data_IF_106777265379
#
_entry.id   IF_106777265379
#
_cell.length_a   1.000
_cell.length_b   1.000
_cell.length_c   1.000
_cell.angle_alpha   90.00
_cell.angle_beta   90.00
_cell.angle_gamma   90.00
#
_symmetry.space_group_name_H-M   'P 1'
#
loop_
_entity.id
_entity.type
_entity.pdbx_description
1 polymer ?
#
# COMPACT_ATOMS: atom_id res chain seq x y z
N UNK A 1 19.58 7.32 -11.16
CA UNK A 1 19.06 5.82 -11.51
C UNK A 1 17.66 6.20 -11.82
N UNK A 2 17.55 5.42 -13.05
CA UNK A 2 16.26 5.91 -13.71
C UNK A 2 14.48 5.12 -13.33
N UNK A 3 14.05 6.08 -12.03
CA UNK A 3 12.91 5.88 -11.67
C UNK A 3 11.32 5.10 -12.62
N UNK A 4 11.14 5.83 -13.91
CA UNK A 4 10.64 5.76 -14.92
C UNK A 4 10.27 4.22 -14.79
N UNK A 5 10.92 3.45 -15.28
CA UNK A 5 10.80 2.02 -15.27
C UNK A 5 9.56 1.38 -13.98
N UNK A 6 9.95 1.61 -12.83
CA UNK A 6 9.52 0.85 -11.76
C UNK A 6 8.07 2.33 -11.61
N UNK A 7 7.96 3.02 -11.82
CA UNK A 7 6.73 4.21 -12.01
C UNK A 7 5.92 3.56 -12.97
N UNK A 8 6.28 3.40 -14.68
CA UNK A 8 5.19 2.96 -15.19
C UNK A 8 4.90 1.39 -14.86
N UNK A 9 5.72 0.49 -14.31
CA UNK A 9 5.07 -0.45 -14.06
C UNK A 9 4.38 -1.00 -12.84
N UNK A 10 4.38 0.14 -11.85
CA UNK A 10 3.32 0.53 -10.46
C UNK A 10 2.23 0.96 -11.85
N UNK A 11 2.22 1.85 -12.26
CA UNK A 11 0.74 2.54 -12.58
C UNK A 11 0.22 1.50 -13.74
N UNK A 12 0.55 0.69 -14.21
CA UNK A 12 0.72 -0.41 -15.24
C UNK A 12 -0.62 -1.05 -14.26
N UNK A 13 -0.14 -1.39 -12.79
CA UNK A 13 -0.35 -2.40 -11.84
C UNK A 13 -1.79 -1.68 -11.69
N UNK A 14 -1.80 -0.32 -11.48
CA UNK A 14 -2.91 0.13 -11.23
C UNK A 14 -4.09 0.17 -12.16
N UNK A 15 -3.59 0.24 -13.44
CA UNK A 15 -4.44 -0.10 -14.44
C UNK A 15 -5.11 -1.43 -14.62
N UNK A 16 -4.38 -2.78 -14.17
CA UNK A 16 -5.25 -3.39 -14.31
C UNK A 16 -5.69 -3.81 -13.21
N UNK A 17 -6.07 -3.05 -11.74
CA UNK A 17 -6.46 -3.66 -10.50
C UNK A 17 -8.02 -2.71 -10.92
N UNK A 18 -7.57 -1.44 -11.44
CA UNK A 18 -9.19 -0.40 -12.12
C UNK A 18 -10.32 -1.29 -13.09
N UNK A 19 -9.25 -2.32 -14.04
CA UNK A 19 -10.24 -3.31 -15.27
C UNK A 19 -10.65 -4.47 -14.45
N UNK A 20 -9.90 -4.46 -12.91
CA UNK A 20 -10.51 -5.74 -12.36
C UNK A 20 -9.57 -7.08 -12.55
N UNK A 21 -8.24 -6.76 -13.73
CA UNK A 21 -7.76 -8.00 -14.24
C UNK A 21 -7.03 -8.33 -13.13
N UNK A 22 -6.90 -9.09 -12.14
CA UNK A 22 -6.49 -8.93 -10.70
C UNK A 22 -4.96 -10.06 -10.65
N UNK A 23 -5.46 -11.27 -11.64
CA UNK A 23 -3.98 -12.39 -11.99
C UNK A 23 -2.71 -11.45 -12.70
N UNK A 24 -3.45 -10.33 -13.66
CA UNK A 24 -2.28 -9.60 -14.12
C UNK A 24 -1.56 -8.51 -13.59
N UNK A 25 -2.69 -7.67 -12.54
CA UNK A 25 -2.12 -7.01 -11.17
C UNK A 25 -1.37 -7.77 -10.59
N UNK A 26 -1.66 -8.49 -9.82
CA UNK A 26 -0.39 -9.90 -9.17
C UNK A 26 0.88 -9.95 -9.88
N UNK A 27 0.64 -10.04 -11.06
CA UNK A 27 1.87 -10.49 -11.71
C UNK A 27 2.63 -9.36 -11.92
N UNK A 28 2.02 -7.91 -11.95
CA UNK A 28 2.84 -6.71 -13.05
C UNK A 28 3.83 -5.83 -11.73
N UNK A 29 2.70 -6.16 -9.93
CA UNK A 29 3.17 -6.00 -9.25
C UNK A 29 4.35 -6.32 -8.09
N UNK A 30 4.59 -7.72 -8.72
CA UNK A 30 5.26 -8.74 -8.56
C UNK A 30 7.07 -8.71 -9.47
N UNK A 31 6.53 -8.10 -10.08
CA UNK A 31 7.61 -7.85 -11.19
C UNK A 31 7.98 -6.35 -10.99
N UNK A 32 7.39 -5.29 -10.63
CA UNK A 32 7.91 -4.39 -9.74
C UNK A 32 8.33 -4.39 -8.65
N UNK A 33 8.07 -5.01 -7.66
CA UNK A 33 9.03 -5.46 -6.25
C UNK A 33 10.03 -5.88 -6.50
N UNK A 34 10.14 -6.83 -7.75
CA UNK A 34 11.37 -7.65 -7.80
C UNK A 34 12.72 -7.06 -8.56
N UNK A 35 11.90 -6.28 -9.45
CA UNK A 35 13.16 -4.88 -10.40
C UNK A 35 13.24 -4.00 -9.52
N UNK A 36 12.38 -3.70 -8.32
CA UNK A 36 12.84 -2.74 -7.50
C UNK A 36 14.16 -3.35 -6.35
N UNK A 37 13.80 -4.06 -6.20
CA UNK A 37 15.08 -5.45 -5.84
C UNK A 37 16.39 -4.82 -5.80
N UNK A 38 15.97 -5.56 -7.10
CA UNK A 38 17.23 -6.24 -7.85
C UNK A 38 17.98 -4.72 -8.40
N UNK A 39 17.30 -3.23 -8.44
CA UNK A 39 17.94 -1.84 -8.42
C UNK A 39 19.25 -2.13 -6.88
N UNK A 40 18.54 -1.90 -5.65
CA UNK A 40 19.22 -1.71 -4.56
C UNK A 40 20.18 -3.03 -4.28
N UNK A 41 20.15 -4.07 -4.96
CA UNK A 41 21.23 -5.00 -4.65
C UNK A 41 22.58 -4.52 -5.77
N UNK A 42 22.58 -4.01 -6.54
CA UNK A 42 23.25 -3.56 -7.48
C UNK A 42 24.09 -2.09 -7.13
N UNK A 43 23.49 -1.53 -6.53
CA UNK A 43 24.21 -0.27 -5.62
C UNK A 43 24.90 -0.78 -4.26
N UNK A 44 24.27 -1.84 -3.72
CA UNK A 44 25.29 -2.25 -2.58
C UNK A 44 26.68 -3.01 -2.99
N UNK A 45 26.76 -3.31 -4.15
CA UNK A 45 27.66 -3.60 -4.90
C UNK A 45 28.83 -2.72 -5.49
N UNK A 46 28.62 -1.44 -5.99
CA UNK A 46 29.39 -0.65 -6.72
C UNK A 46 29.49 0.57 -5.49
N UNK A 47 29.15 0.63 -4.07
CA UNK A 47 29.62 1.48 -3.34
C UNK A 47 30.93 2.16 -3.23
N UNK A 48 31.01 3.39 -4.00
CA UNK A 48 32.17 3.81 -3.38
C UNK A 48 32.16 5.16 -2.32
N UNK A 49 32.55 4.96 -1.15
CA UNK A 49 31.84 5.53 0.03
C UNK A 49 31.78 7.37 0.14
N UNK A 50 32.12 7.89 -1.03
CA UNK A 50 32.05 9.14 -1.50
C UNK A 50 30.83 9.55 -2.54
N UNK A 51 30.05 10.40 -1.40
CA UNK A 51 28.67 11.46 -2.02
C UNK A 51 27.85 10.68 -2.17
N UNK A 52 26.65 11.30 -1.19
CA UNK A 52 25.51 11.98 -1.74
C UNK A 52 25.15 12.70 -0.36
N UNK A 53 25.59 14.12 -0.33
CA UNK A 53 24.00 14.57 1.01
C UNK A 53 23.09 15.44 -0.14
N UNK A 54 22.22 14.25 -0.71
CA UNK A 54 21.06 14.69 -1.41
C UNK A 54 20.21 15.18 0.02
N UNK A 55 19.72 16.29 0.41
CA UNK A 55 18.79 16.36 1.13
C UNK A 55 17.36 15.43 0.87
N UNK A 56 17.18 15.10 2.17
CA UNK A 56 15.65 14.43 1.51
C UNK A 56 14.64 14.93 1.08
N UNK A 57 14.44 14.66 0.10
CA UNK A 57 13.33 15.44 -0.42
C UNK A 57 11.88 14.99 0.58
N UNK A 58 10.87 15.52 0.98
CA UNK A 58 10.35 15.38 2.06
C UNK A 58 8.66 15.15 1.15
N UNK A 59 9.18 14.14 0.26
CA UNK A 59 7.74 13.46 -0.20
C UNK A 59 7.00 12.42 0.43
N UNK A 60 5.87 12.51 0.89
CA UNK A 60 5.08 11.20 1.77
C UNK A 60 4.23 10.47 0.35
N UNK A 61 3.80 9.37 1.01
CA UNK A 61 3.27 8.18 0.12
C UNK A 61 1.65 9.16 0.20
N UNK A 62 1.25 10.05 1.11
CA UNK A 62 -0.27 10.76 1.81
C UNK A 62 -0.44 11.11 0.10
N UNK A 63 0.71 12.22 -0.07
CA UNK A 63 0.99 12.97 -1.50
C UNK A 63 0.57 12.54 -2.62
N UNK A 64 0.88 11.24 -2.51
CA UNK A 64 0.41 9.98 -3.76
C UNK A 64 -1.01 9.51 -3.57
N UNK A 65 -1.64 9.76 -2.36
CA UNK A 65 -2.82 8.77 -2.27
C UNK A 65 -3.88 9.91 -2.70
N UNK A 66 -3.35 11.30 -2.86
CA UNK A 66 -4.78 12.61 -2.65
C UNK A 66 -4.89 12.44 -4.48
N UNK A 67 -3.98 12.14 -4.87
CA UNK A 67 -4.70 12.20 -6.36
C UNK A 67 -4.95 11.23 -6.82
N UNK A 68 -5.55 10.37 -6.42
CA UNK A 68 -6.30 8.87 -6.51
C UNK A 68 -7.79 9.36 -6.54
N UNK A 69 -8.31 10.51 -5.48
CA UNK A 69 -9.41 10.73 -5.10
C UNK A 69 -10.46 11.42 -5.89
N UNK A 70 -10.15 11.97 -7.06
CA UNK A 70 -10.93 12.82 -8.00
C UNK A 70 -12.20 11.96 -8.41
N UNK A 71 -12.43 10.83 -8.20
CA UNK A 71 -13.53 10.21 -9.35
C UNK A 71 -14.65 9.15 -8.30
N UNK A 72 -14.14 8.81 -7.88
CA UNK A 72 -15.71 7.65 -6.87
C UNK A 72 -16.48 8.63 -6.22
N UNK A 73 -17.69 8.90 -7.13
CA UNK A 73 -19.14 9.00 -6.56
C UNK A 73 -19.30 8.10 -5.77
N UNK A 74 -19.94 9.15 -4.25
CA UNK A 74 -20.62 8.12 -2.99
C UNK A 74 -21.50 7.64 -3.57
N UNK A 75 -21.60 5.91 -3.87
CA UNK A 75 -22.56 5.22 -4.77
C UNK A 75 -22.66 3.79 -4.50
N UNK A 76 -22.69 3.31 -3.31
CA UNK A 76 -23.59 2.34 -3.13
C UNK A 76 -23.83 1.92 -1.50
N UNK A 77 -24.64 1.68 -0.92
CA UNK A 77 -25.33 1.44 0.29
C UNK A 77 -25.10 -0.16 0.63
N UNK A 78 -23.83 -0.64 0.72
CA UNK A 78 -23.49 -2.34 1.00
C UNK A 78 -23.16 -1.81 2.78
N UNK A 79 -23.43 -2.67 3.52
CA UNK A 79 -23.39 -2.03 4.90
C UNK A 79 -21.73 -3.10 5.19
N UNK A 80 -21.13 -3.33 3.74
CA UNK A 80 -20.23 -4.02 4.33
C UNK A 80 -18.82 -3.34 4.50
N UNK A 81 -17.62 -3.80 4.78
CA UNK A 81 -16.61 -2.79 5.43
C UNK A 81 -15.43 -2.70 4.20
N UNK A 82 -16.05 -1.21 4.59
CA UNK A 82 -14.62 0.01 3.21
C UNK A 82 -13.57 -0.64 3.43
N UNK A 83 -12.97 -1.16 2.05
CA UNK A 83 -11.63 -1.48 1.81
C UNK A 83 -11.47 -0.88 1.18
N UNK A 84 -10.10 0.05 1.19
CA UNK A 84 -9.28 0.88 0.56
C UNK A 84 -9.17 -0.34 -0.98
N UNK A 85 -9.81 0.39 -1.89
CA UNK A 85 -9.73 -0.39 -3.39
C UNK A 85 -8.62 0.63 -4.40
N UNK A 86 -8.28 1.59 -4.17
CA UNK A 86 -7.16 2.28 -5.30
C UNK A 86 -5.85 1.91 -4.70
N UNK A 87 -5.27 1.88 -6.20
CA UNK A 87 -3.76 1.23 -6.19
C UNK A 87 -3.27 2.88 -6.05
N UNK A 88 -1.74 3.41 -5.30
CA UNK A 88 -1.56 4.29 -5.23
C UNK A 88 -0.11 4.65 -6.04
N UNK A 89 -0.38 5.63 -7.13
CA UNK A 89 0.77 5.77 -8.17
C UNK A 89 2.00 6.09 -7.20
N UNK A 90 3.04 6.09 -8.72
CA UNK A 90 4.72 6.39 -8.06
C UNK A 90 4.85 7.50 -8.88
N UNK A 91 5.02 8.92 -8.40
CA UNK A 91 5.28 10.20 -9.25
C UNK A 91 6.89 9.70 -9.89
N UNK A 92 6.58 9.93 -11.51
CA UNK A 92 8.02 10.02 -12.16
C UNK A 92 9.28 11.00 -10.98
N UNK A 93 9.27 11.66 -10.48
CA UNK A 93 9.72 12.76 -9.66
C UNK A 93 10.25 12.17 -8.14
N UNK A 94 9.58 10.72 -7.75
CA UNK A 94 9.87 10.13 -6.34
C UNK A 94 11.14 9.56 -6.72
N UNK A 95 12.05 9.58 -5.36
CA UNK A 95 13.24 9.00 -5.87
C UNK A 95 13.73 8.38 -4.55
N UNK A 96 12.56 8.33 -3.20
CA UNK A 96 13.06 7.59 -1.83
C UNK A 96 12.54 6.58 -2.27
N UNK A 97 13.34 5.43 -1.97
CA UNK A 97 13.18 3.98 -2.45
C UNK A 97 12.39 3.21 -1.64
N UNK A 98 12.65 3.93 -0.45
CA UNK A 98 11.90 3.26 0.87
C UNK A 98 10.16 3.52 0.76
N UNK A 99 10.01 4.95 0.24
CA UNK A 99 8.71 5.06 0.06
C UNK A 99 8.00 4.60 -1.21
N UNK A 100 8.94 3.97 -2.41
CA UNK A 100 8.59 3.33 -3.45
C UNK A 100 8.53 1.69 -2.43
N UNK A 101 9.15 1.36 -2.33
CA UNK A 101 9.24 0.09 -1.71
C UNK A 101 7.94 -0.13 -1.12
N UNK A 102 7.47 0.63 0.15
CA UNK A 102 6.12 1.13 0.97
C UNK A 102 4.91 1.17 0.02
N UNK A 103 4.68 1.69 -1.47
CA UNK A 103 3.72 1.80 -2.28
C UNK A 103 4.06 0.58 -3.08
N UNK A 104 4.34 0.56 -3.44
CA UNK A 104 5.07 -1.32 -4.09
C UNK A 104 4.47 -2.65 -3.63
N UNK A 105 5.07 -2.63 -2.53
CA UNK A 105 4.27 -3.48 -1.47
C UNK A 105 2.89 -3.72 -0.90
N UNK A 106 2.21 -2.24 -0.42
CA UNK A 106 0.56 -1.57 -0.79
C UNK A 106 0.21 -2.29 -2.31
N UNK A 107 0.89 -2.03 -3.32
CA UNK A 107 -0.37 -2.09 -4.36
C UNK A 107 -0.30 -3.54 -4.30
N UNK A 108 0.79 -4.42 -4.40
CA UNK A 108 1.08 -5.76 -4.36
C UNK A 108 -0.08 -6.54 -3.41
N UNK A 109 -0.22 -6.27 -2.26
CA UNK A 109 -1.32 -6.50 -1.03
C UNK A 109 -2.28 -6.31 -1.51
N UNK A 110 -2.68 -5.21 -2.28
CA UNK A 110 -3.97 -4.91 -2.60
C UNK A 110 -4.46 -5.40 -3.86
N UNK A 111 -3.76 -6.11 -4.85
CA UNK A 111 -3.94 -7.09 -5.90
C UNK A 111 -4.64 -8.49 -5.25
N UNK A 112 -3.80 -9.10 -4.28
CA UNK A 112 -3.66 -9.50 -3.56
C UNK A 112 -5.11 -9.96 -2.97
N UNK A 113 -5.58 -9.17 -2.39
CA UNK A 113 -6.88 -9.14 -1.08
C UNK A 113 -7.95 -8.76 -2.45
N UNK A 114 -7.94 -8.14 -3.29
CA UNK A 114 -9.01 -7.99 -4.82
C UNK A 114 -9.46 -8.97 -5.24
N UNK A 115 -7.74 -9.91 -5.81
CA UNK A 115 -8.40 -10.84 -6.22
C UNK A 115 -8.70 -12.20 -5.68
N UNK A 116 -9.07 -12.05 -3.74
CA UNK A 116 -9.15 -12.80 -2.79
C UNK A 116 -11.01 -12.69 -2.96
N UNK A 117 -11.22 -11.27 -3.12
CA UNK A 117 -12.45 -10.93 -3.01
C UNK A 117 -13.61 -11.43 -4.00
N UNK A 118 -12.41 -11.67 -5.18
CA UNK A 118 -13.33 -11.96 -6.62
C UNK A 118 -13.49 -13.72 -6.54
N UNK A 119 -12.84 -14.17 -5.58
CA UNK A 119 -12.87 -15.63 -5.55
C UNK A 119 -13.22 -16.40 -4.26
N UNK A 120 -14.17 -15.71 -3.59
CA UNK A 120 -14.54 -15.74 -2.48
C UNK A 120 -15.38 -17.06 -2.19
N UNK A 121 -15.19 -17.83 -0.83
CA UNK A 121 -15.47 -18.94 -0.83
C UNK A 121 -14.36 -20.44 -1.22
N UNK A 122 -13.29 -20.09 -2.11
CA UNK A 122 -12.32 -20.98 -2.59
C UNK A 122 -11.22 -20.85 -1.13
N UNK A 123 -10.41 -22.21 -1.57
CA UNK A 123 -9.12 -22.39 -0.75
C UNK A 123 -8.03 -21.36 -1.62
N UNK A 124 -7.99 -20.98 -2.69
CA UNK A 124 -7.34 -20.34 -3.31
C UNK A 124 -7.08 -18.91 -2.44
N UNK A 125 -8.33 -18.32 -2.21
CA UNK A 125 -9.36 -16.84 -1.71
C UNK A 125 -8.13 -16.80 -0.06
N UNK A 126 -8.35 -18.14 0.21
CA UNK A 126 -7.48 -17.69 1.75
C UNK A 126 -6.30 -17.86 1.90
N UNK A 127 -5.36 -18.69 0.75
CA UNK A 127 -4.16 -18.09 0.26
C UNK A 127 -3.76 -16.71 0.02
N UNK A 128 -4.86 -16.28 -0.59
CA UNK A 128 -4.54 -14.62 -1.17
C UNK A 128 -4.71 -13.40 -0.15
N UNK A 129 -5.80 -14.00 0.73
CA UNK A 129 -6.01 -13.40 2.08
C UNK A 129 -4.69 -13.31 3.14
N UNK A 130 -4.37 -14.42 2.96
CA UNK A 130 -3.38 -14.56 4.14
C UNK A 130 -1.76 -13.86 3.32
N UNK A 131 -1.38 -14.15 1.71
CA UNK A 131 -0.14 -13.23 1.06
C UNK A 131 -0.75 -11.56 1.12
N UNK A 132 -2.20 -11.10 0.96
CA UNK A 132 -2.06 -9.95 1.01
C UNK A 132 -2.01 -9.29 2.68
N UNK A 133 -2.22 -10.10 3.88
CA UNK A 133 -2.14 -9.56 5.09
C UNK A 133 -0.52 -9.39 5.67
N UNK A 134 -0.17 -10.44 5.23
CA UNK A 134 1.29 -10.65 5.54
C UNK A 134 2.39 -9.44 5.07
N UNK A 135 1.62 -9.09 3.49
CA UNK A 135 2.31 -7.97 2.89
C UNK A 135 1.90 -6.67 3.80
N UNK A 136 0.34 -6.45 3.87
CA UNK A 136 -0.08 -5.31 4.73
C UNK A 136 0.96 -4.94 6.56
N UNK A 137 1.54 -6.18 6.57
CA UNK A 137 2.17 -6.34 8.11
C UNK A 137 3.35 -6.20 7.81
N UNK A 138 4.07 -6.57 6.52
CA UNK A 138 5.21 -6.10 6.68
C UNK A 138 5.62 -4.47 6.48
N UNK A 139 4.52 -4.12 5.66
CA UNK A 139 4.32 -2.26 5.89
C UNK A 139 4.14 -1.45 7.47
N UNK A 140 3.82 -2.09 7.99
CA UNK A 140 3.38 -2.06 9.66
C UNK A 140 5.03 -2.29 10.04
N UNK A 141 5.70 -3.48 10.25
CA UNK A 141 7.01 -3.77 10.59
C UNK A 141 8.07 -2.57 10.09
N UNK A 142 8.03 -2.21 8.99
CA UNK A 142 8.94 -1.19 8.12
C UNK A 142 8.91 0.26 8.88
N UNK A 143 7.93 0.84 9.91
CA UNK A 143 7.10 1.75 9.44
C UNK A 143 8.43 2.72 10.17
N UNK A 144 8.85 2.18 11.45
CA UNK A 144 9.79 3.21 11.93
C UNK A 144 11.17 3.18 10.92
N UNK A 145 11.65 2.20 10.15
CA UNK A 145 12.68 2.68 8.85
C UNK A 145 12.65 3.75 8.23
N UNK A 146 11.10 3.44 7.48
CA UNK A 146 10.48 4.13 6.18
C UNK A 146 10.26 5.14 6.79
N UNK A 147 10.13 6.44 7.89
CA UNK A 147 9.83 7.53 8.17
C UNK A 147 7.89 7.59 7.61
N UNK A 148 7.37 6.11 8.12
CA UNK A 148 5.82 6.32 7.76
C UNK A 148 5.00 7.06 8.78
N UNK A 149 5.61 7.85 10.04
CA UNK A 149 4.33 8.09 11.12
C UNK A 149 4.01 9.74 10.59
N UNK A 150 4.42 9.87 9.51
CA UNK A 150 3.66 11.44 8.93
C UNK A 150 2.66 11.29 7.49
N UNK A 151 2.81 9.52 7.56
CA UNK A 151 1.58 9.00 6.45
C UNK A 151 0.61 8.53 6.85
N UNK A 152 0.03 9.79 7.25
CA UNK A 152 -1.46 9.08 8.04
C UNK A 152 -2.58 8.72 7.78
N UNK A 153 -3.06 8.54 6.22
CA UNK A 153 -3.56 8.18 5.05
C UNK A 153 -3.02 7.04 4.59
N UNK A 154 -1.83 6.55 4.30
CA UNK A 154 -1.66 5.60 4.13
C UNK A 154 -1.75 4.25 5.25
N UNK A 155 -1.38 4.85 6.50
CA UNK A 155 -1.68 4.10 7.49
C UNK A 155 -2.66 3.72 7.89
N UNK A 156 -3.98 4.63 7.39
CA UNK A 156 -5.15 4.47 8.04
C UNK A 156 -5.78 3.43 7.27
N UNK A 157 -5.37 3.32 5.48
CA UNK A 157 -5.49 2.49 4.51
C UNK A 157 -5.32 1.04 4.56
N UNK A 158 -3.87 0.98 5.33
CA UNK A 158 -3.00 -0.55 5.56
C UNK A 158 -3.51 -1.15 6.79
N UNK A 159 -3.73 0.00 7.94
CA UNK A 159 -4.71 -1.04 8.72
C UNK A 159 -6.01 -1.52 8.67
N UNK A 160 -6.71 -0.23 7.79
CA UNK A 160 -8.31 -0.34 7.59
C UNK A 160 -8.40 -1.88 6.45
N UNK A 161 -7.45 -1.83 5.60
CA UNK A 161 -7.25 -3.58 5.07
C UNK A 161 -6.75 -4.36 5.75
N UNK A 162 -5.70 -4.52 6.73
CA UNK A 162 -5.66 -5.69 7.62
C UNK A 162 -6.79 -5.98 8.42
N UNK A 163 -7.91 -5.00 8.75
CA UNK A 163 -9.45 -5.21 9.67
C UNK A 163 -10.21 -6.16 9.17
N UNK A 164 -10.07 -5.49 7.60
CA UNK A 164 -11.35 -6.41 6.67
C UNK A 164 -10.70 -7.88 6.50
N UNK A 165 -9.45 -8.21 6.52
CA UNK A 165 -8.97 -9.62 6.27
C UNK A 165 -9.43 -10.44 7.26
N UNK A 166 -8.73 -9.57 8.84
CA UNK A 166 -8.76 -10.01 9.94
C UNK A 166 -10.58 -10.46 10.17
N UNK A 167 -11.36 -9.47 9.84
CA UNK A 167 -13.14 -10.01 9.97
C UNK A 167 -12.98 -11.20 9.04
N UNK A 168 -12.80 -11.02 7.74
CA UNK A 168 -13.43 -12.23 7.04
C UNK A 168 -12.67 -13.60 7.25
N UNK A 169 -11.29 -13.57 7.96
CA UNK A 169 -11.02 -15.02 8.85
C UNK A 169 -11.64 -15.05 9.75
N UNK A 170 -12.54 -14.56 10.22
CA UNK A 170 -13.38 -14.98 11.20
C UNK A 170 -12.85 -14.01 12.55
N UNK A 171 -12.08 -13.53 12.66
CA UNK A 171 -11.22 -13.13 14.02
C UNK A 171 -12.19 -11.86 14.21
N UNK A 172 -13.54 -11.98 14.28
CA UNK A 172 -13.87 -10.31 14.54
C UNK A 172 -13.49 -9.44 15.94
N UNK A 173 -13.07 -10.34 17.02
CA UNK A 173 -12.86 -9.59 18.03
C UNK A 173 -10.82 -8.36 17.88
N UNK A 174 -10.11 -8.95 16.98
CA UNK A 174 -8.68 -8.47 16.74
C UNK A 174 -9.46 -7.33 15.84
N UNK A 175 -10.23 -7.79 14.52
CA UNK A 175 -11.29 -6.36 13.58
C UNK A 175 -11.21 -5.53 14.41
N UNK A 176 -12.06 -5.48 15.33
CA UNK A 176 -12.97 -4.54 16.11
C UNK A 176 -11.24 -3.93 16.29
N UNK A 177 -10.66 -4.27 17.50
CA UNK A 177 -9.52 -3.77 18.17
C UNK A 177 -8.88 -2.63 16.90
N UNK A 178 -8.98 -3.42 15.65
CA UNK A 178 -7.81 -2.66 14.33
C UNK A 178 -8.88 -1.10 14.26
N UNK A 179 -9.81 -1.49 14.31
CA UNK A 179 -11.22 -0.63 13.47
C UNK A 179 -10.83 0.66 15.40
N UNK A 180 -10.92 0.27 16.81
CA UNK A 180 -11.25 1.36 17.43
C UNK A 180 -9.66 2.33 17.57
N UNK A 181 -8.26 1.13 17.26
CA UNK A 181 -7.48 2.09 16.82
C UNK A 181 -7.21 2.88 15.62
N UNK A 182 -7.86 2.84 14.75
CA UNK A 182 -7.83 3.81 13.24
C UNK A 182 -8.76 5.05 13.88
N UNK A 183 -10.17 4.56 14.53
CA UNK A 183 -11.22 6.02 15.31
C UNK A 183 -10.10 6.81 16.40
N UNK A 184 -8.96 6.23 17.24
CA UNK A 184 -8.62 6.97 18.06
C UNK A 184 -7.42 7.66 17.29
N UNK A 185 -6.85 7.11 16.26
CA UNK A 185 -6.26 8.11 15.37
C UNK A 185 -6.62 9.49 14.74
N UNK A 186 -7.50 9.14 14.20
CA UNK A 186 -9.12 10.43 13.66
C UNK A 186 -8.80 11.08 14.66
N UNK A 187 -9.42 10.62 15.45
CA UNK A 187 -9.53 11.32 16.72
C UNK A 187 -8.53 12.29 17.40
N UNK A 188 -7.53 11.71 17.34
CA UNK A 188 -6.29 12.61 18.12
C UNK A 188 -5.68 13.68 16.91
N UNK A 189 -6.01 13.34 15.08
CA UNK A 189 -5.56 14.58 14.71
C UNK A 189 -6.62 15.62 14.74
N UNK A 190 -8.02 15.57 14.96
CA UNK A 190 -8.84 16.37 15.46
C UNK A 190 -8.77 17.13 16.56
N UNK A 191 -7.68 17.00 17.44
CA UNK A 191 -7.60 17.55 18.47
C UNK A 191 -6.24 18.55 18.22
N UNK A 192 -5.39 18.03 17.60
CA UNK A 192 -4.25 18.86 17.16
C UNK A 192 -4.17 19.81 16.17
N UNK A 193 -5.30 19.90 15.42
CA UNK A 193 -5.76 20.81 14.62
C UNK A 193 -6.47 21.38 14.90
N UNK A 194 -7.41 21.91 16.19
CA UNK A 194 -8.00 22.92 16.84
C UNK A 194 -7.36 23.73 18.31
N UNK A 195 -6.18 23.33 18.50
CA UNK A 195 -5.06 23.89 19.07
C UNK A 195 -4.52 24.81 18.32
#
# INVERSE_FOLDING_TARGET
MTIGPISDQNNQTIAFLENEEFPEAIQSSSYALRYQRGLLLDEDTSANPNNSNTEPSSQRVDDCMVVCHELDGFGSNSAHSFIYRHGIPIPSTMNDHKIIAAILIFNTALAYHLSAISQRGTATAEKLLVNAKQLYELIIHCRQHISLDDNVMFQFAVINNIAVITRDQGNVAESNRQFDFLMALVNGLRIQNAA
#
